data_IF_513637507712
#
_entry.id   IF_513637507712
#
_cell.length_a   1.000
_cell.length_b   1.000
_cell.length_c   1.000
_cell.angle_alpha   90.00
_cell.angle_beta   90.00
_cell.angle_gamma   90.00
#
_symmetry.space_group_name_H-M   'P 1'
#
loop_
_entity.id
_entity.type
_entity.pdbx_description
1 polymer ?
#
# COMPACT_ATOMS: atom_id res chain seq x y z
N UNK A 1 -71.60 -31.47 89.06
CA UNK A 1 -71.27 -31.68 87.62
C UNK A 1 -70.98 -30.95 86.60
N UNK A 2 -71.76 -29.78 86.28
CA UNK A 2 -71.39 -28.29 85.59
C UNK A 2 -69.89 -27.93 86.18
N UNK A 3 -70.13 -27.63 87.37
CA UNK A 3 -68.60 -26.29 88.06
C UNK A 3 -67.09 -27.56 87.56
N UNK A 4 -67.37 -28.98 87.33
CA UNK A 4 -65.93 -29.57 87.16
C UNK A 4 -65.85 -30.01 85.54
N UNK A 5 -66.72 -30.42 85.24
CA UNK A 5 -66.97 -30.49 83.74
C UNK A 5 -66.44 -28.73 83.16
N UNK A 6 -66.76 -27.48 83.84
CA UNK A 6 -66.78 -26.14 83.03
C UNK A 6 -64.71 -25.73 83.69
N UNK A 7 -64.45 -26.40 84.73
CA UNK A 7 -62.73 -26.29 85.19
C UNK A 7 -61.93 -27.82 83.77
N UNK A 8 -62.34 -28.12 83.75
CA UNK A 8 -61.51 -29.29 82.81
C UNK A 8 -61.50 -29.15 81.44
N UNK A 9 -62.63 -28.17 81.22
CA UNK A 9 -62.61 -27.29 79.65
C UNK A 9 -61.79 -25.93 79.45
N UNK A 10 -61.89 -25.75 80.68
CA UNK A 10 -60.54 -24.22 81.14
C UNK A 10 -59.21 -25.16 80.83
N UNK A 11 -58.98 -25.61 82.16
CA UNK A 11 -57.68 -26.31 81.57
C UNK A 11 -56.95 -27.13 80.41
N UNK A 12 -58.00 -28.01 79.88
CA UNK A 12 -58.13 -28.23 78.27
C UNK A 12 -58.15 -26.55 77.62
N UNK A 13 -58.35 -25.64 77.53
CA UNK A 13 -58.54 -24.47 76.59
C UNK A 13 -57.16 -24.07 77.20
N UNK A 14 -56.53 -23.97 78.42
CA UNK A 14 -55.69 -22.91 78.32
C UNK A 14 -54.36 -24.19 77.88
N UNK A 15 -54.48 -25.61 77.99
CA UNK A 15 -53.37 -26.86 77.16
C UNK A 15 -53.30 -26.24 76.08
N UNK A 16 -54.29 -26.15 75.03
CA UNK A 16 -54.13 -25.62 73.53
C UNK A 16 -53.93 -24.32 73.08
N UNK A 17 -53.95 -23.33 73.81
CA UNK A 17 -53.55 -21.88 73.62
C UNK A 17 -51.91 -21.82 72.89
N UNK A 18 -51.61 -22.21 73.99
CA UNK A 18 -49.63 -22.71 73.37
C UNK A 18 -49.25 -22.87 72.08
N UNK A 19 -49.44 -24.51 71.97
CA UNK A 19 -49.82 -25.10 70.86
C UNK A 19 -49.80 -23.94 69.38
N UNK A 20 -51.28 -23.67 69.62
CA UNK A 20 -51.88 -22.58 68.87
C UNK A 20 -51.17 -21.44 68.48
N UNK A 21 -50.81 -21.41 69.43
CA UNK A 21 -50.20 -19.51 69.36
C UNK A 21 -48.48 -20.26 68.51
N UNK A 22 -48.25 -21.76 69.05
CA UNK A 22 -46.78 -21.60 68.48
C UNK A 22 -47.07 -22.31 67.19
N UNK A 23 -48.18 -22.97 66.72
CA UNK A 23 -48.64 -22.88 65.52
C UNK A 23 -48.70 -22.01 64.28
N UNK A 24 -49.83 -20.94 65.31
CA UNK A 24 -49.78 -19.39 64.46
C UNK A 24 -48.49 -18.57 63.86
N UNK A 25 -47.85 -18.57 64.91
CA UNK A 25 -45.65 -18.21 64.64
C UNK A 25 -45.37 -19.07 63.75
N UNK A 26 -45.44 -20.17 63.68
CA UNK A 26 -44.92 -21.47 62.65
C UNK A 26 -45.59 -20.67 61.24
N UNK A 27 -46.74 -20.85 60.95
CA UNK A 27 -47.77 -20.32 59.89
C UNK A 27 -47.09 -18.70 59.26
N UNK A 28 -47.01 -17.57 60.49
CA UNK A 28 -46.62 -16.47 60.14
C UNK A 28 -44.80 -16.98 59.89
N UNK A 29 -43.94 -17.17 60.13
CA UNK A 29 -43.02 -17.51 59.59
C UNK A 29 -42.78 -18.26 58.56
N UNK A 30 -43.37 -19.49 57.82
CA UNK A 30 -43.89 -20.17 56.89
C UNK A 30 -43.98 -19.23 55.66
N UNK A 31 -45.06 -18.12 55.86
CA UNK A 31 -45.51 -17.56 54.88
C UNK A 31 -44.22 -16.17 54.84
N UNK A 32 -43.61 -16.14 55.02
CA UNK A 32 -42.68 -15.38 55.02
C UNK A 32 -41.64 -15.78 54.42
N UNK A 33 -41.15 -17.09 54.41
CA UNK A 33 -40.66 -17.76 54.01
C UNK A 33 -40.61 -17.98 52.38
N UNK A 34 -42.27 -18.22 52.28
CA UNK A 34 -42.81 -18.21 50.61
C UNK A 34 -42.61 -17.49 50.20
N UNK A 35 -42.72 -16.24 50.87
CA UNK A 35 -42.88 -14.70 49.88
C UNK A 35 -41.00 -14.51 49.81
N UNK A 36 -40.58 -15.06 50.42
CA UNK A 36 -39.10 -14.35 50.05
C UNK A 36 -38.38 -15.53 49.15
N UNK A 37 -38.78 -16.76 49.59
CA UNK A 37 -39.12 -17.72 47.84
C UNK A 37 -39.36 -17.24 46.75
N UNK A 38 -40.43 -16.82 46.71
CA UNK A 38 -41.05 -16.14 45.05
C UNK A 38 -40.62 -14.74 44.79
N UNK A 39 -39.33 -14.17 45.87
CA UNK A 39 -38.95 -13.03 45.51
C UNK A 39 -37.67 -14.13 44.96
N UNK A 40 -36.68 -14.75 45.47
CA UNK A 40 -35.24 -15.71 44.96
C UNK A 40 -35.83 -15.79 43.47
N UNK A 41 -36.89 -16.57 43.29
CA UNK A 41 -36.92 -17.51 42.04
C UNK A 41 -36.85 -16.27 41.17
N UNK A 42 -37.60 -15.06 41.32
CA UNK A 42 -38.02 -14.08 40.21
C UNK A 42 -36.39 -13.02 40.07
N UNK A 43 -35.91 -13.31 41.16
CA UNK A 43 -34.33 -12.63 40.73
C UNK A 43 -33.48 -13.52 40.18
N UNK A 44 -33.47 -14.88 40.38
CA UNK A 44 -32.98 -16.00 39.71
C UNK A 44 -33.55 -16.04 38.41
N UNK A 45 -34.68 -15.82 37.77
CA UNK A 45 -34.74 -15.79 36.43
C UNK A 45 -34.07 -14.38 36.07
N UNK A 46 -34.32 -13.65 36.49
CA UNK A 46 -33.53 -12.34 35.60
C UNK A 46 -31.90 -12.52 35.67
N UNK A 47 -31.52 -12.94 36.75
CA UNK A 47 -30.30 -13.32 36.70
C UNK A 47 -29.41 -14.09 36.03
N UNK A 48 -29.98 -15.18 35.73
CA UNK A 48 -30.38 -16.22 34.46
C UNK A 48 -30.33 -15.57 33.30
N UNK A 49 -31.28 -14.68 32.89
CA UNK A 49 -31.61 -14.20 31.49
C UNK A 49 -30.21 -13.43 31.17
N UNK A 50 -30.07 -12.56 32.68
CA UNK A 50 -28.61 -11.32 32.26
C UNK A 50 -27.16 -11.94 32.35
N UNK A 51 -26.79 -13.08 33.18
CA UNK A 51 -25.87 -14.20 32.56
C UNK A 51 -25.80 -14.45 30.81
N UNK A 52 -26.75 -15.32 30.45
CA UNK A 52 -27.20 -15.67 29.24
C UNK A 52 -26.67 -14.58 27.80
N UNK A 53 -27.51 -13.22 28.27
CA UNK A 53 -26.68 -12.20 27.52
C UNK A 53 -25.44 -11.78 27.86
N UNK A 54 -25.06 -11.75 28.99
CA UNK A 54 -23.36 -11.38 28.96
C UNK A 54 -22.53 -12.58 28.26
N UNK A 55 -23.13 -13.90 28.51
CA UNK A 55 -22.03 -14.91 28.05
C UNK A 55 -22.19 -14.69 26.23
N UNK A 56 -23.00 -14.40 25.67
CA UNK A 56 -23.48 -14.05 23.96
C UNK A 56 -22.88 -13.08 23.57
N UNK A 57 -22.95 -11.81 24.23
CA UNK A 57 -22.11 -10.63 24.15
C UNK A 57 -20.55 -10.78 24.40
N UNK A 58 -20.11 -11.46 25.17
CA UNK A 58 -18.77 -12.22 25.49
C UNK A 58 -18.12 -12.89 24.47
N UNK A 59 -18.84 -13.44 23.74
CA UNK A 59 -18.56 -14.74 22.43
C UNK A 59 -18.39 -13.76 21.04
N UNK A 60 -19.14 -13.10 20.96
CA UNK A 60 -19.31 -12.07 19.93
C UNK A 60 -18.12 -11.07 20.06
N UNK A 61 -17.67 -10.62 21.19
CA UNK A 61 -16.74 -9.27 21.71
C UNK A 61 -15.75 -9.94 21.33
N UNK A 62 -15.03 -11.99 21.63
CA UNK A 62 -14.10 -12.52 21.10
C UNK A 62 -13.63 -12.43 19.52
N UNK A 63 -15.00 -13.17 19.03
CA UNK A 63 -14.69 -13.42 17.50
C UNK A 63 -14.24 -11.70 16.88
N UNK A 64 -15.03 -10.53 17.40
CA UNK A 64 -14.57 -9.75 16.74
C UNK A 64 -13.19 -9.27 17.06
N UNK A 65 -12.56 -9.52 18.49
CA UNK A 65 -11.65 -9.43 18.65
C UNK A 65 -10.38 -10.03 17.29
N UNK A 66 -10.72 -11.37 17.28
CA UNK A 66 -10.00 -12.46 16.53
C UNK A 66 -9.74 -12.48 15.00
N UNK A 67 -10.75 -11.70 14.70
CA UNK A 67 -11.13 -10.87 13.22
C UNK A 67 -10.14 -10.03 13.32
N UNK A 68 -10.21 -9.01 14.51
CA UNK A 68 -9.05 -7.65 14.29
C UNK A 68 -7.96 -8.04 14.12
N UNK A 69 -7.37 -8.84 15.20
CA UNK A 69 -5.94 -9.06 14.89
C UNK A 69 -5.58 -9.99 14.24
N UNK A 70 -6.42 -10.76 13.37
CA UNK A 70 -6.27 -11.19 11.87
C UNK A 70 -5.80 -9.76 10.58
N UNK A 71 -6.42 -9.19 10.98
CA UNK A 71 -6.86 -7.89 9.58
C UNK A 71 -4.75 -7.27 10.70
N UNK A 72 -5.07 -6.84 11.54
CA UNK A 72 -4.12 -6.28 11.95
C UNK A 72 -2.76 -6.93 11.68
N UNK A 73 -2.15 -8.06 12.07
CA UNK A 73 -1.27 -8.90 11.40
C UNK A 73 -0.92 -8.79 9.98
N UNK A 74 -1.78 -9.20 9.43
CA UNK A 74 -1.97 -8.83 7.70
C UNK A 74 -1.39 -7.47 7.38
N UNK A 75 -2.15 -6.93 7.69
CA UNK A 75 -1.88 -4.85 7.18
C UNK A 75 -0.44 -5.08 7.90
N UNK A 76 -0.06 -5.69 8.86
CA UNK A 76 1.61 -5.56 9.69
C UNK A 76 2.64 -5.94 8.68
N UNK A 77 2.65 -7.33 7.98
CA UNK A 77 2.64 -7.97 6.81
C UNK A 77 3.23 -7.36 5.87
N UNK A 78 2.22 -6.78 5.29
CA UNK A 78 1.98 -6.21 3.98
C UNK A 78 2.86 -4.98 4.16
N UNK A 79 2.30 -3.79 5.34
CA UNK A 79 3.75 -2.83 5.67
C UNK A 79 4.71 -3.22 5.56
N UNK A 80 5.41 -4.17 6.58
CA UNK A 80 7.02 -4.46 6.56
C UNK A 80 7.26 -5.10 5.26
N UNK A 81 6.65 -5.84 4.80
CA UNK A 81 6.86 -6.31 2.98
C UNK A 81 7.41 -4.97 1.92
N UNK A 82 6.13 -4.20 2.16
CA UNK A 82 6.12 -2.71 1.38
C UNK A 82 7.49 -2.16 1.40
N UNK A 83 7.93 -2.27 2.93
CA UNK A 83 8.78 -1.34 3.45
C UNK A 83 10.09 -2.07 3.00
N UNK A 84 10.55 -3.39 2.93
CA UNK A 84 12.08 -4.15 2.31
C UNK A 84 11.67 -3.78 0.76
N UNK A 85 10.75 -3.86 0.18
CA UNK A 85 10.70 -3.24 -1.27
C UNK A 85 11.14 -1.89 -1.65
N UNK A 86 10.08 -0.98 -0.75
CA UNK A 86 10.99 0.06 -1.12
C UNK A 86 12.40 0.10 -1.00
N UNK A 87 12.70 0.20 0.27
CA UNK A 87 14.85 0.21 0.41
C UNK A 87 15.23 -0.74 -0.65
N UNK A 88 14.89 -1.56 -1.10
CA UNK A 88 15.82 -1.76 -2.31
C UNK A 88 15.39 -1.59 -3.24
N UNK A 89 14.54 -0.86 -4.08
CA UNK A 89 13.91 0.27 -4.98
C UNK A 89 14.62 1.20 -5.26
N UNK A 90 14.98 2.16 -3.44
CA UNK A 90 16.02 3.22 -3.47
C UNK A 90 17.18 2.64 -3.72
N UNK A 91 17.94 1.56 -3.22
CA UNK A 91 19.20 1.30 -3.75
C UNK A 91 19.36 0.49 -4.85
N UNK A 92 18.41 -0.07 -5.58
CA UNK A 92 18.75 0.07 -6.98
C UNK A 92 19.09 0.95 -7.94
N UNK A 93 18.20 2.17 -7.55
CA UNK A 93 18.25 3.44 -8.40
C UNK A 93 19.43 3.84 -8.18
N UNK A 94 19.68 4.41 -6.70
CA UNK A 94 21.09 4.72 -6.43
C UNK A 94 22.32 3.98 -7.06
N UNK A 95 22.20 2.98 -7.30
CA UNK A 95 23.54 2.00 -7.47
C UNK A 95 23.47 2.40 -8.79
N UNK A 96 22.20 2.17 -9.82
CA UNK A 96 21.97 2.19 -11.10
C UNK A 96 22.58 4.12 -11.66
N UNK A 97 22.24 4.99 -10.70
CA UNK A 97 22.69 6.29 -11.06
C UNK A 97 23.75 6.31 -10.88
N UNK A 98 24.75 5.57 -9.61
CA UNK A 98 26.21 5.87 -9.20
C UNK A 98 26.86 5.11 -10.55
N UNK A 99 26.61 4.04 -10.72
CA UNK A 99 27.08 3.62 -12.65
C UNK A 99 27.46 4.35 -13.63
N UNK A 100 26.19 4.79 -13.70
CA UNK A 100 26.15 5.87 -15.18
C UNK A 100 26.91 7.12 -14.86
N UNK A 101 26.77 8.06 -13.34
CA UNK A 101 27.88 9.17 -13.00
C UNK A 101 29.07 8.36 -13.34
N UNK A 102 30.16 7.58 -12.73
CA UNK A 102 30.90 6.46 -12.82
C UNK A 102 30.91 6.30 -14.44
N UNK A 103 30.44 6.07 -15.33
CA UNK A 103 30.94 5.66 -16.50
C UNK A 103 31.22 6.90 -17.41
N UNK A 104 29.88 8.11 -17.12
CA UNK A 104 30.18 9.44 -17.88
C UNK A 104 31.43 10.18 -17.26
N UNK A 105 31.61 9.72 -15.72
CA UNK A 105 33.18 10.62 -15.57
C UNK A 105 34.15 10.11 -16.17
N UNK A 106 34.43 8.79 -16.91
CA UNK A 106 35.68 8.06 -17.16
C UNK A 106 35.24 8.16 -18.27
N UNK A 107 33.88 8.77 -19.01
CA UNK A 107 34.17 9.28 -20.62
C UNK A 107 34.28 10.45 -20.47
N UNK A 108 34.34 11.36 -20.06
CA UNK A 108 34.68 12.93 -19.95
C UNK A 108 36.06 12.81 -19.76
N UNK A 109 36.43 12.48 -18.60
CA UNK A 109 38.03 11.95 -19.30
C UNK A 109 38.70 11.72 -20.13
N UNK A 110 38.35 10.04 -20.54
CA UNK A 110 38.88 9.58 -21.76
C UNK A 110 38.86 10.70 -22.80
N UNK A 111 37.79 11.35 -23.43
CA UNK A 111 37.40 12.92 -24.40
C UNK A 111 38.16 13.61 -23.86
N UNK A 112 38.77 14.35 -22.43
CA UNK A 112 39.41 15.15 -22.08
C UNK A 112 41.04 14.83 -22.59
N UNK A 113 41.73 13.56 -22.23
CA UNK A 113 42.54 13.34 -22.77
C UNK A 113 42.80 13.22 -24.16
N UNK A 114 42.19 13.08 -25.11
CA UNK A 114 42.16 12.42 -26.35
C UNK A 114 42.19 14.38 -26.90
N UNK A 115 41.41 15.01 -26.47
CA UNK A 115 41.39 16.78 -26.67
C UNK A 115 42.63 17.22 -26.82
N UNK A 116 43.76 17.00 -25.01
CA UNK A 116 45.19 17.55 -24.89
C UNK A 116 45.68 16.68 -25.91
N UNK A 117 45.72 15.76 -25.97
CA UNK A 117 46.63 15.15 -27.04
C UNK A 117 46.40 15.90 -28.65
N UNK A 118 45.34 16.38 -29.40
CA UNK A 118 44.67 16.41 -30.03
C UNK A 118 45.50 17.87 -30.33
N UNK A 119 45.14 18.83 -29.39
CA UNK A 119 45.57 19.64 -29.15
C UNK A 119 47.39 19.98 -29.17
N UNK A 120 48.29 19.32 -28.29
CA UNK A 120 49.74 19.09 -28.71
C UNK A 120 50.18 18.70 -29.51
N UNK A 121 49.59 17.38 -30.66
CA UNK A 121 49.76 17.42 -31.83
C UNK A 121 49.44 18.64 -33.18
N UNK A 122 48.36 19.12 -32.92
CA UNK A 122 48.04 20.63 -33.58
C UNK A 122 49.36 21.79 -33.39
N UNK A 123 49.52 21.77 -32.11
CA UNK A 123 50.25 22.84 -31.66
C UNK A 123 52.06 22.92 -32.71
N UNK A 124 51.92 21.12 -32.57
CA UNK A 124 53.12 20.72 -32.87
C UNK A 124 53.16 20.48 -34.37
N UNK A 125 52.59 20.62 -35.35
CA UNK A 125 52.44 20.93 -36.50
C UNK A 125 52.37 22.05 -36.71
N UNK A 126 51.47 23.13 -36.22
CA UNK A 126 51.98 24.36 -36.68
C UNK A 126 52.84 25.33 -36.41
N UNK A 127 53.99 24.70 -34.97
CA UNK A 127 55.05 25.21 -34.99
C UNK A 127 56.27 24.68 -35.94
N UNK A 128 56.09 23.75 -36.88
CA UNK A 128 56.72 23.26 -37.87
C UNK A 128 56.32 23.81 -39.22
N UNK A 129 55.19 23.83 -39.31
CA UNK A 129 54.98 24.44 -40.84
C UNK A 129 55.12 25.77 -41.63
N UNK A 130 54.88 26.79 -40.98
CA UNK A 130 55.58 28.02 -41.53
C UNK A 130 54.97 28.49 -42.19
N UNK A 131 53.49 28.05 -41.77
CA UNK A 131 52.61 28.69 -42.28
C UNK A 131 51.91 30.17 -42.65
N UNK A 132 51.44 31.13 -43.21
CA UNK A 132 50.94 32.39 -42.80
C UNK A 132 49.97 32.52 -42.17
N UNK A 133 50.06 33.46 -40.83
CA UNK A 133 48.83 32.94 -40.06
C UNK A 133 47.53 33.18 -40.30
N UNK A 134 47.39 34.46 -41.51
CA UNK A 134 45.78 34.88 -41.76
C UNK A 134 45.48 34.03 -43.15
N UNK A 135 46.02 33.65 -43.73
CA UNK A 135 45.39 32.24 -44.72
C UNK A 135 45.14 31.57 -43.83
N UNK A 136 45.61 30.79 -42.56
CA UNK A 136 45.00 29.70 -41.92
C UNK A 136 44.01 29.89 -41.06
N UNK A 137 44.03 31.09 -40.44
CA UNK A 137 42.88 31.48 -39.81
C UNK A 137 41.73 31.82 -40.66
N UNK A 138 41.77 31.99 -41.83
CA UNK A 138 40.54 32.43 -42.41
C UNK A 138 40.11 31.05 -43.10
N UNK A 139 40.84 29.69 -43.20
CA UNK A 139 40.57 28.55 -43.64
C UNK A 139 39.97 28.05 -42.48
N UNK A 140 40.56 27.92 -41.24
CA UNK A 140 39.72 27.33 -40.23
C UNK A 140 39.01 28.27 -39.53
N UNK A 141 37.99 29.26 -40.00
CA UNK A 141 36.99 29.85 -39.84
C UNK A 141 36.01 29.49 -40.68
N UNK A 142 36.78 29.33 -42.09
CA UNK A 142 35.83 28.83 -43.04
C UNK A 142 35.01 27.25 -42.91
N UNK A 143 36.27 26.37 -42.09
CA UNK A 143 35.59 24.99 -42.05
C UNK A 143 35.01 24.99 -40.71
N UNK A 144 34.97 25.48 -39.57
CA UNK A 144 33.82 25.92 -38.35
C UNK A 144 32.62 25.93 -38.89
N UNK A 145 32.72 26.97 -39.88
CA UNK A 145 31.38 27.76 -40.32
C UNK A 145 30.76 26.44 -41.07
N UNK A 146 31.04 25.61 -41.46
CA UNK A 146 30.78 24.40 -42.41
C UNK A 146 30.64 23.29 -41.85
N UNK A 147 31.18 22.88 -40.45
CA UNK A 147 30.93 21.99 -39.68
C UNK A 147 29.65 22.54 -38.90
N UNK A 148 29.34 23.52 -38.62
CA UNK A 148 28.54 23.98 -37.64
C UNK A 148 27.24 24.32 -38.29
N UNK A 149 27.56 24.15 -39.74
CA UNK A 149 26.19 23.91 -40.50
C UNK A 149 26.07 22.68 -40.59
N UNK A 150 26.41 21.61 -40.74
CA UNK A 150 25.99 20.51 -41.13
C UNK A 150 26.13 19.67 -39.54
N UNK A 151 26.43 20.34 -38.80
CA UNK A 151 26.23 19.55 -36.63
C UNK A 151 24.76 20.10 -36.90
N UNK A 152 24.56 21.57 -37.50
CA UNK A 152 22.98 21.87 -37.33
C UNK A 152 21.94 21.22 -38.52
N UNK A 153 22.24 21.00 -39.28
CA UNK A 153 21.35 19.99 -40.26
C UNK A 153 21.60 18.82 -39.85
N UNK A 154 22.27 18.11 -39.46
CA UNK A 154 22.07 16.90 -38.38
C UNK A 154 21.90 16.87 -37.16
N UNK A 155 21.04 17.66 -36.64
CA UNK A 155 20.08 17.92 -35.52
C UNK A 155 18.43 18.09 -35.80
N UNK A 156 19.02 18.97 -37.21
CA UNK A 156 17.04 18.73 -37.40
C UNK A 156 16.84 18.28 -38.19
N UNK A 157 17.82 17.44 -38.96
CA UNK A 157 17.03 15.82 -39.58
C UNK A 157 16.93 14.99 -38.27
N UNK A 158 17.58 14.90 -37.57
CA UNK A 158 17.39 13.47 -36.72
C UNK A 158 16.06 14.14 -35.54
N UNK A 159 15.64 15.28 -35.40
CA UNK A 159 14.65 15.96 -34.75
C UNK A 159 13.14 15.24 -35.89
N UNK A 160 13.39 16.21 -37.12
CA UNK A 160 12.22 15.45 -38.07
C UNK A 160 12.04 14.12 -38.26
N UNK A 161 13.38 12.94 -38.37
CA UNK A 161 12.66 11.64 -38.12
C UNK A 161 12.48 11.52 -36.94
N UNK A 162 12.76 12.39 -35.75
CA UNK A 162 11.74 12.00 -34.54
C UNK A 162 9.92 12.32 -34.49
N UNK A 163 10.35 13.27 -35.12
CA UNK A 163 8.61 13.89 -35.24
C UNK A 163 7.60 12.97 -36.27
N UNK A 164 8.51 12.51 -36.85
CA UNK A 164 7.64 11.67 -38.16
C UNK A 164 7.64 10.08 -38.07
N UNK A 165 8.14 9.57 -37.10
CA UNK A 165 8.32 8.30 -36.24
C UNK A 165 7.69 8.50 -35.37
N UNK A 166 7.24 9.89 -34.67
CA UNK A 166 6.07 9.73 -32.91
C UNK A 166 5.01 9.66 -34.32
N UNK A 167 4.59 10.80 -35.52
CA UNK A 167 3.37 10.47 -35.92
C UNK A 167 2.92 9.20 -36.39
N UNK A 168 3.67 8.35 -37.12
CA UNK A 168 3.18 7.11 -37.80
C UNK A 168 2.91 6.24 -36.40
N UNK A 169 3.56 6.06 -35.07
CA UNK A 169 3.21 5.38 -34.17
C UNK A 169 1.92 5.78 -33.19
N UNK A 170 1.41 7.30 -33.75
CA UNK A 170 0.74 8.02 -32.94
C UNK A 170 -0.39 7.74 -33.77
N UNK A 171 -0.31 7.45 -34.92
CA UNK A 171 -1.15 6.96 -36.02
C UNK A 171 -1.74 5.51 -36.16
N UNK A 172 -0.49 4.78 -35.96
CA UNK A 172 -0.92 3.48 -35.74
C UNK A 172 -1.50 2.77 -34.48
N UNK A 173 -1.41 3.99 -33.79
CA UNK A 173 -2.12 3.49 -32.27
C UNK A 173 -3.73 3.83 -31.94
N UNK A 174 -4.06 4.48 -33.18
CA UNK A 174 -5.32 5.57 -33.26
C UNK A 174 -5.94 4.17 -34.40
N UNK A 175 -5.39 3.96 -35.63
CA UNK A 175 -5.78 2.11 -36.17
C UNK A 175 -6.10 1.39 -35.71
N UNK A 176 -5.40 0.74 -34.81
CA UNK A 176 -5.55 -0.46 -33.92
C UNK A 176 -6.40 -0.78 -32.99
N UNK A 177 -6.58 1.32 -31.99
CA UNK A 177 -8.04 1.09 -31.11
C UNK A 177 -9.15 1.13 -32.23
N UNK A 178 -8.86 1.83 -32.97
CA UNK A 178 -10.26 1.91 -34.03
C UNK A 178 -10.72 0.56 -34.98
N UNK A 179 -10.16 -0.45 -35.05
CA UNK A 179 -10.46 -1.69 -35.21
C UNK A 179 -10.64 -2.92 -34.53
N UNK A 180 -10.11 -2.61 -33.11
CA UNK A 180 -10.68 -3.29 -32.02
C UNK A 180 -11.65 -3.14 -31.87
N UNK A 181 -12.02 -1.48 -31.51
CA UNK A 181 -13.77 -0.87 -31.38
C UNK A 181 -14.65 -1.70 -32.42
N UNK A 182 -14.17 -1.98 -33.89
CA UNK A 182 -15.13 -2.46 -34.43
C UNK A 182 -15.03 -4.08 -34.55
N UNK A 183 -14.54 -4.57 -33.55
CA UNK A 183 -14.59 -5.96 -32.93
C UNK A 183 -13.36 -6.95 -34.45
N UNK A 184 -12.64 -5.97 -34.71
CA UNK A 184 -11.38 -6.39 -35.78
C UNK A 184 -10.25 -7.08 -34.79
N UNK A 185 -9.71 -8.22 -34.97
CA UNK A 185 -8.84 -8.26 -34.37
C UNK A 185 -7.69 -7.36 -34.86
N UNK A 186 -6.48 -6.86 -34.15
CA UNK A 186 -5.93 -6.02 -34.79
C UNK A 186 -4.13 -6.94 -35.34
N UNK A 187 -4.61 -8.18 -34.58
CA UNK A 187 -2.79 -8.91 -34.85
C UNK A 187 -2.42 -9.14 -36.32
N UNK A 188 -3.71 -9.08 -37.27
CA UNK A 188 -3.18 -8.74 -38.42
C UNK A 188 -2.23 -7.86 -38.94
N UNK A 189 -1.57 -6.92 -38.43
CA UNK A 189 -1.24 -5.42 -38.75
C UNK A 189 0.31 -6.05 -38.87
N UNK A 190 0.98 -6.10 -39.34
CA UNK A 190 2.44 -6.57 -38.85
C UNK A 190 3.23 -5.32 -39.28
N UNK A 191 2.72 -4.17 -38.32
CA UNK A 191 3.00 -2.54 -38.33
C UNK A 191 3.53 -2.48 -36.92
N UNK A 192 4.95 -2.48 -36.89
CA UNK A 192 5.53 -2.33 -35.60
C UNK A 192 5.81 -1.14 -35.51
N UNK A 193 6.08 -0.11 -34.42
CA UNK A 193 6.36 0.87 -33.71
C UNK A 193 7.78 1.64 -34.47
N UNK A 194 7.81 2.73 -35.17
CA UNK A 194 9.16 2.97 -35.55
C UNK A 194 10.13 3.34 -34.22
N UNK A 195 9.51 4.22 -33.50
CA UNK A 195 10.17 4.63 -32.04
C UNK A 195 11.15 3.83 -31.55
N UNK A 196 11.36 2.63 -31.50
CA UNK A 196 11.98 1.84 -31.20
C UNK A 196 13.51 1.27 -32.26
N UNK A 197 13.31 1.37 -33.41
CA UNK A 197 14.54 0.97 -34.44
C UNK A 197 15.71 2.55 -33.73
N UNK A 198 15.05 3.84 -34.05
CA UNK A 198 15.70 5.01 -34.07
C UNK A 198 16.44 4.48 -32.40
N UNK A 199 16.14 4.07 -31.03
CA UNK A 199 16.96 4.24 -30.23
C UNK A 199 17.84 3.24 -29.93
N UNK A 200 18.08 2.56 -30.85
CA UNK A 200 18.93 1.03 -30.99
C UNK A 200 19.97 1.37 -31.82
N UNK A 201 20.10 2.56 -32.79
CA UNK A 201 21.00 2.92 -33.36
C UNK A 201 21.46 4.25 -32.55
N UNK A 202 22.55 3.71 -31.70
CA UNK A 202 23.75 4.55 -31.10
C UNK A 202 24.39 4.64 -31.93
N UNK A 203 25.03 5.48 -32.17
CA UNK A 203 25.99 5.86 -33.04
C UNK A 203 27.18 5.40 -32.41
N UNK A 204 28.12 4.53 -32.20
CA UNK A 204 29.66 4.49 -31.49
C UNK A 204 30.14 5.34 -31.79
#
# INVERSE_FOLDING_TARGET
RMSKDMKELEDANKCLVEPLRRNEQKINNFKIKLSNYAKDKEMLKVTKARLKQMTDDQQTIKWDREVLEQAFQKTQEERDELYVKFIKAVQEVQQKCNLKNILLEKKLTALANILEKKEAQLNEVLSVSNLDPEALSLVTRKLEDVLDSKNSAIKDLQYELARVCKAHDDILHTCQTKLQQFGISADNLDLEPLGNIIRGQTVG
#
